data_IF_561441407142
#
_entry.id   IF_561441407142
#
_cell.length_a   1.000
_cell.length_b   1.000
_cell.length_c   1.000
_cell.angle_alpha   90.00
_cell.angle_beta   90.00
_cell.angle_gamma   90.00
#
_symmetry.space_group_name_H-M   'P 1'
#
loop_
_entity.id
_entity.type
_entity.pdbx_description
1 polymer ?
#
# COMPACT_ATOMS: atom_id res chain seq x y z
N UNK A 1 33.56 19.62 47.47
CA UNK A 1 33.12 18.67 48.33
C UNK A 1 32.01 17.36 47.96
N UNK A 2 32.50 16.75 48.63
CA UNK A 2 32.04 14.93 48.80
C UNK A 2 30.55 14.89 47.94
N UNK A 3 30.53 13.78 47.39
CA UNK A 3 29.10 12.85 47.24
C UNK A 3 29.80 11.65 46.84
N UNK A 4 28.94 10.70 47.18
CA UNK A 4 29.41 9.12 46.98
C UNK A 4 28.87 8.68 46.80
N UNK A 5 28.65 7.74 45.93
CA UNK A 5 28.14 5.74 46.50
C UNK A 5 26.75 6.35 45.32
N UNK A 6 26.39 5.52 44.26
CA UNK A 6 26.72 3.73 43.78
C UNK A 6 25.79 3.46 42.67
N UNK A 7 26.88 2.60 42.22
CA UNK A 7 26.42 1.10 41.83
C UNK A 7 25.56 0.78 40.68
N UNK A 8 26.20 0.63 39.75
CA UNK A 8 25.66 -0.42 38.20
C UNK A 8 26.40 -1.85 38.14
N UNK A 9 25.58 -3.10 38.57
CA UNK A 9 25.88 -4.15 38.73
C UNK A 9 26.34 -4.31 37.55
N UNK A 10 27.17 -5.18 36.79
CA UNK A 10 26.90 -6.34 35.63
C UNK A 10 26.41 -7.54 36.05
N UNK A 11 25.46 -7.74 35.75
CA UNK A 11 24.51 -9.02 35.14
C UNK A 11 25.04 -9.92 33.81
N UNK A 12 26.03 -10.75 33.85
CA UNK A 12 26.52 -11.89 32.86
C UNK A 12 25.79 -13.20 33.75
N UNK A 13 24.62 -13.26 32.87
CA UNK A 13 24.12 -14.83 33.32
C UNK A 13 24.85 -15.62 31.99
N UNK A 14 25.03 -16.69 32.10
CA UNK A 14 25.12 -18.19 31.07
C UNK A 14 24.04 -18.56 30.75
N UNK A 15 24.24 -18.22 29.06
CA UNK A 15 23.20 -18.87 28.25
C UNK A 15 24.01 -20.55 28.75
N UNK A 16 23.33 -21.49 28.80
CA UNK A 16 23.16 -23.07 28.85
C UNK A 16 23.05 -23.23 27.31
N UNK A 17 23.77 -23.32 26.88
CA UNK A 17 23.36 -24.67 25.88
C UNK A 17 23.35 -25.70 25.63
N UNK A 18 22.12 -26.24 24.97
CA UNK A 18 21.96 -28.10 25.30
C UNK A 18 23.15 -28.51 24.45
N UNK A 19 23.19 -29.63 25.01
CA UNK A 19 23.89 -30.60 24.41
C UNK A 19 23.03 -31.44 23.51
N UNK A 20 23.52 -31.81 21.87
CA UNK A 20 22.91 -33.25 21.32
C UNK A 20 23.73 -34.28 21.66
N UNK A 21 23.45 -35.07 22.03
CA UNK A 21 24.11 -36.15 21.66
C UNK A 21 24.37 -37.13 20.58
N UNK A 22 25.34 -37.25 20.63
CA UNK A 22 26.05 -38.69 19.42
C UNK A 22 25.11 -39.27 18.57
N UNK A 23 25.14 -39.83 17.47
CA UNK A 23 24.91 -40.84 17.02
C UNK A 23 25.33 -42.18 17.61
N UNK A 24 24.45 -43.55 17.28
CA UNK A 24 25.38 -44.85 17.19
C UNK A 24 23.69 -45.49 16.50
N UNK A 25 24.19 -47.22 16.00
CA UNK A 25 24.84 -47.29 14.70
C UNK A 25 23.50 -48.25 13.95
N UNK A 26 24.06 -48.49 12.66
CA UNK A 26 23.28 -50.09 11.71
C UNK A 26 23.08 -49.33 10.88
N UNK A 27 23.45 -49.56 9.97
CA UNK A 27 23.02 -49.83 8.40
C UNK A 27 23.89 -50.80 7.33
N UNK A 28 23.84 -52.13 7.65
CA UNK A 28 24.22 -52.77 6.80
C UNK A 28 23.48 -52.49 5.72
N UNK A 29 24.27 -52.64 4.24
CA UNK A 29 24.41 -52.43 2.95
C UNK A 29 23.15 -52.98 2.10
N UNK A 30 22.45 -52.40 1.54
CA UNK A 30 21.91 -52.90 0.23
C UNK A 30 22.99 -52.21 -1.54
N UNK A 31 23.52 -52.95 -1.97
CA UNK A 31 23.74 -52.54 -3.61
C UNK A 31 22.50 -52.81 -3.68
N UNK A 32 22.17 -51.49 -4.89
CA UNK A 32 21.24 -51.19 -5.72
C UNK A 32 21.38 -50.30 -6.30
N UNK A 33 20.96 -50.45 -7.77
CA UNK A 33 21.45 -50.18 -9.15
C UNK A 33 20.43 -48.74 -9.16
N UNK A 34 21.47 -47.89 -10.37
CA UNK A 34 20.94 -46.36 -10.68
C UNK A 34 20.41 -46.39 -12.00
N UNK A 35 18.93 -46.26 -11.75
CA UNK A 35 17.72 -46.08 -12.68
C UNK A 35 16.93 -45.32 -11.80
N UNK A 36 16.33 -44.41 -12.61
CA UNK A 36 15.31 -43.52 -12.58
C UNK A 36 15.31 -42.18 -11.58
N UNK A 37 15.70 -40.99 -12.57
CA UNK A 37 15.86 -39.26 -12.54
C UNK A 37 14.43 -39.69 -12.38
N UNK A 38 13.38 -39.93 -12.38
CA UNK A 38 11.97 -39.59 -12.67
C UNK A 38 11.13 -38.75 -11.08
N UNK A 39 11.55 -37.29 -10.62
CA UNK A 39 10.73 -36.66 -9.95
C UNK A 39 9.00 -37.42 -9.79
N UNK A 40 8.59 -38.20 -9.38
CA UNK A 40 7.41 -39.00 -9.45
C UNK A 40 6.67 -37.65 -8.79
N UNK A 41 5.88 -36.63 -9.47
CA UNK A 41 4.69 -36.10 -8.73
C UNK A 41 4.03 -36.56 -7.64
N UNK A 42 3.82 -36.59 -6.65
CA UNK A 42 2.64 -36.85 -5.96
C UNK A 42 1.41 -36.90 -6.84
N UNK A 43 0.57 -37.78 -6.35
CA UNK A 43 -0.91 -37.08 -7.14
C UNK A 43 -1.36 -36.20 -6.48
N UNK A 44 -1.99 -35.10 -7.05
CA UNK A 44 -2.93 -33.93 -6.41
C UNK A 44 -3.98 -34.70 -5.80
N UNK A 45 -4.24 -34.33 -4.49
CA UNK A 45 -5.56 -34.94 -3.58
C UNK A 45 -6.60 -34.97 -4.60
N UNK A 46 -7.47 -35.46 -4.98
CA UNK A 46 -8.97 -35.75 -5.96
C UNK A 46 -9.61 -34.75 -4.67
N UNK A 47 -10.21 -33.76 -5.55
CA UNK A 47 -10.35 -32.20 -4.99
C UNK A 47 -9.73 -31.30 -5.75
N UNK A 48 -9.91 -30.83 -6.70
CA UNK A 48 -9.63 -29.63 -7.38
C UNK A 48 -10.20 -28.54 -6.25
N UNK A 49 -9.33 -27.08 -6.40
CA UNK A 49 -9.66 -25.96 -5.08
C UNK A 49 -11.09 -25.52 -5.75
N UNK A 50 -11.52 -25.15 -4.47
CA UNK A 50 -13.03 -24.82 -4.64
C UNK A 50 -13.03 -23.43 -5.54
N UNK A 51 -14.59 -23.40 -6.40
CA UNK A 51 -13.91 -22.17 -7.58
C UNK A 51 -14.55 -21.09 -6.64
N UNK A 52 -14.30 -19.88 -6.85
CA UNK A 52 -14.36 -18.38 -6.84
C UNK A 52 -16.17 -18.51 -7.17
N UNK A 53 -17.15 -18.53 -5.65
CA UNK A 53 -18.51 -18.13 -5.61
C UNK A 53 -18.87 -17.00 -5.83
N UNK A 54 -17.90 -16.32 -4.75
CA UNK A 54 -17.69 -14.60 -4.37
C UNK A 54 -16.48 -13.87 -4.81
N UNK A 55 -17.18 -12.37 -5.27
CA UNK A 55 -15.87 -11.27 -5.00
C UNK A 55 -15.92 -10.44 -4.18
N UNK A 56 -15.03 -10.03 -3.29
CA UNK A 56 -15.31 -8.91 -2.32
C UNK A 56 -14.11 -7.44 -2.81
N UNK A 57 -14.46 -6.21 -2.88
CA UNK A 57 -13.75 -5.31 -3.27
C UNK A 57 -13.66 -4.50 -2.11
N UNK A 58 -12.27 -4.16 -1.70
CA UNK A 58 -11.80 -3.69 -0.11
C UNK A 58 -11.33 -2.62 -0.22
N UNK A 59 -11.52 -0.94 0.27
CA UNK A 59 -10.96 0.10 0.10
C UNK A 59 -10.14 -0.39 2.10
N UNK A 60 -9.00 -0.35 2.35
CA UNK A 60 -8.35 0.33 3.08
C UNK A 60 -7.36 1.60 3.29
N UNK A 61 -7.18 1.80 4.46
CA UNK A 61 -5.97 2.62 5.05
C UNK A 61 -4.50 2.37 5.29
N UNK A 62 -3.60 2.97 4.91
CA UNK A 62 -2.46 3.61 6.00
C UNK A 62 -2.21 4.32 6.12
N UNK A 63 -2.04 4.55 7.65
CA UNK A 63 -1.53 5.48 8.17
C UNK A 63 -0.75 5.29 9.58
N UNK A 64 0.06 6.62 10.16
CA UNK A 64 0.45 6.88 11.23
C UNK A 64 2.27 6.72 10.95
N UNK A 65 2.38 5.04 11.50
CA UNK A 65 3.90 4.25 11.39
C UNK A 65 3.82 3.45 9.92
N UNK A 66 2.31 2.89 9.85
CA UNK A 66 2.43 1.62 8.87
C UNK A 66 2.55 2.68 7.38
N UNK A 67 2.64 3.69 7.13
CA UNK A 67 2.54 4.08 5.62
C UNK A 67 4.42 4.00 5.86
N UNK A 68 5.29 3.38 6.13
CA UNK A 68 6.29 2.89 5.97
C UNK A 68 6.45 1.23 5.55
N UNK A 69 4.88 0.57 5.52
CA UNK A 69 5.02 -0.63 5.31
C UNK A 69 5.20 -0.86 4.26
N UNK A 70 6.27 -1.96 3.06
CA UNK A 70 6.04 -2.24 1.90
C UNK A 70 4.90 -2.59 1.56
N UNK A 71 4.58 -2.90 -0.01
CA UNK A 71 3.22 -3.26 -0.64
C UNK A 71 3.61 -5.09 -0.05
N UNK A 72 4.84 -5.33 -0.61
CA UNK A 72 4.89 -6.90 0.04
C UNK A 72 4.90 -7.37 1.36
N UNK A 73 5.42 -6.39 2.91
CA UNK A 73 5.19 -6.38 3.97
C UNK A 73 3.52 -6.48 4.79
N UNK A 74 2.77 -5.19 4.18
CA UNK A 74 1.11 -5.60 3.73
C UNK A 74 0.55 -7.10 3.40
N UNK A 75 1.08 -7.23 2.22
CA UNK A 75 0.32 -8.30 1.03
C UNK A 75 0.73 -9.70 2.30
N UNK A 76 1.88 -10.07 2.75
CA UNK A 76 1.90 -10.72 4.10
C UNK A 76 1.27 -10.29 5.30
N UNK A 77 0.73 -9.37 5.89
CA UNK A 77 0.13 -9.03 6.79
C UNK A 77 -1.52 -9.37 6.53
N UNK A 78 -1.82 -8.90 5.08
CA UNK A 78 -3.21 -9.10 4.92
C UNK A 78 -3.91 -10.45 4.76
N UNK A 79 -2.57 -11.29 4.37
CA UNK A 79 -2.58 -12.93 4.29
C UNK A 79 -3.13 -13.72 5.78
N UNK A 80 -2.02 -13.05 6.47
CA UNK A 80 -2.21 -13.28 7.80
C UNK A 80 -3.53 -13.39 8.46
N UNK A 81 -4.05 -12.11 8.05
CA UNK A 81 -5.57 -11.50 8.78
C UNK A 81 -6.17 -12.18 7.70
N UNK A 82 -6.42 -12.78 6.76
CA UNK A 82 -7.53 -13.44 5.97
C UNK A 82 -7.36 -14.62 6.86
N UNK A 83 -6.16 -15.54 7.61
CA UNK A 83 -5.77 -16.80 8.14
C UNK A 83 -6.74 -16.01 9.41
N UNK A 84 -6.41 -15.47 10.09
CA UNK A 84 -6.99 -15.24 11.50
C UNK A 84 -8.11 -15.26 11.65
N UNK A 85 -8.82 -14.47 10.73
CA UNK A 85 -10.38 -14.08 10.64
C UNK A 85 -11.44 -15.22 10.24
N UNK A 86 -10.35 -16.33 9.63
CA UNK A 86 -11.41 -17.25 9.23
C UNK A 86 -11.94 -17.34 7.74
N UNK A 87 -11.14 -16.37 6.92
CA UNK A 87 -11.60 -16.00 5.63
C UNK A 87 -11.44 -16.75 4.74
N UNK A 88 -12.97 -17.39 4.29
CA UNK A 88 -12.95 -18.20 3.31
C UNK A 88 -12.46 -18.56 1.53
N UNK A 89 -11.08 -17.90 1.63
CA UNK A 89 -10.23 -17.47 0.74
C UNK A 89 -10.28 -18.82 -0.53
N UNK A 90 -10.23 -18.32 -1.62
CA UNK A 90 -10.44 -19.32 -2.82
C UNK A 90 -9.17 -19.08 -3.12
N UNK A 91 -8.27 -20.16 -3.71
CA UNK A 91 -7.32 -20.28 -4.00
C UNK A 91 -6.48 -20.66 -5.80
N UNK A 92 -5.43 -20.05 -6.05
CA UNK A 92 -5.38 -20.24 -7.25
C UNK A 92 -4.79 -21.90 -7.54
N UNK A 93 -5.30 -22.31 -9.24
CA UNK A 93 -5.23 -24.00 -9.62
C UNK A 93 -3.85 -23.97 -9.74
N UNK A 94 -3.42 -24.85 -9.77
CA UNK A 94 -1.64 -25.50 -9.69
C UNK A 94 -0.81 -25.90 -8.40
N UNK A 95 0.66 -26.32 -8.68
CA UNK A 95 1.00 -27.21 -8.12
C UNK A 95 1.87 -26.11 -6.73
N UNK A 96 1.72 -24.74 -6.87
CA UNK A 96 1.65 -23.74 -5.53
C UNK A 96 0.46 -22.94 -5.48
N UNK A 97 -0.56 -23.69 -4.70
CA UNK A 97 -1.55 -22.66 -4.43
C UNK A 97 -1.73 -21.02 -3.99
N UNK A 98 -1.93 -20.37 -4.42
CA UNK A 98 -1.72 -18.75 -3.95
C UNK A 98 -3.45 -18.31 -3.57
N UNK A 99 -3.13 -17.25 -2.63
CA UNK A 99 -4.70 -17.88 -2.40
C UNK A 99 -5.41 -16.00 -3.48
N UNK A 100 -6.56 -16.13 -3.85
CA UNK A 100 -6.97 -15.21 -4.62
C UNK A 100 -6.85 -13.79 -3.86
N UNK A 101 -5.87 -12.80 -4.46
CA UNK A 101 -6.01 -11.38 -4.29
C UNK A 101 -5.31 -10.23 -5.27
N UNK A 102 -6.41 -9.68 -5.38
CA UNK A 102 -5.46 -8.66 -6.69
C UNK A 102 -5.56 -7.23 -6.06
N UNK A 103 -4.45 -6.52 -6.14
CA UNK A 103 -4.27 -5.22 -5.72
C UNK A 103 -4.50 -4.15 -6.53
N UNK A 104 -5.26 -3.64 -6.61
CA UNK A 104 -5.43 -2.01 -7.71
C UNK A 104 -4.05 -1.20 -8.02
N UNK A 105 -3.87 -0.96 -7.00
CA UNK A 105 -2.68 0.05 -7.04
C UNK A 105 -2.28 -0.09 -5.09
N UNK A 106 -0.84 0.45 -5.19
CA UNK A 106 0.19 0.96 -3.98
C UNK A 106 0.51 1.84 -3.99
N UNK A 107 0.77 2.68 -2.75
CA UNK A 107 1.16 3.90 -2.50
C UNK A 107 2.93 3.72 -2.36
N UNK A 108 3.51 4.30 -2.95
CA UNK A 108 5.10 4.28 -2.31
C UNK A 108 5.37 4.42 -0.74
N UNK A 109 6.65 3.53 -0.32
CA UNK A 109 6.40 3.62 1.18
C UNK A 109 7.47 4.96 1.64
N UNK A 110 5.95 5.33 2.59
CA UNK A 110 6.64 6.46 3.44
C UNK A 110 5.41 7.63 3.29
N UNK A 111 4.66 6.97 2.07
CA UNK A 111 3.04 8.00 2.07
C UNK A 111 2.08 7.08 2.46
N UNK A 112 1.52 7.84 3.57
CA UNK A 112 0.00 7.51 3.82
C UNK A 112 -1.26 7.22 2.51
N UNK A 113 -2.45 6.63 3.43
CA UNK A 113 -3.24 6.43 2.03
C UNK A 113 -4.06 6.52 2.94
N UNK A 114 -5.78 6.86 2.87
CA UNK A 114 -6.93 6.69 2.55
C UNK A 114 -7.68 5.91 1.49
N UNK A 115 -7.16 5.57 0.78
CA UNK A 115 -7.87 5.28 -0.68
C UNK A 115 -6.52 4.01 -1.40
N UNK A 116 -6.89 3.03 -0.90
CA UNK A 116 -6.28 1.79 -1.23
C UNK A 116 -6.95 0.74 -1.02
N UNK A 117 -7.33 -0.08 -2.51
CA UNK A 117 -7.70 -0.80 -2.82
C UNK A 117 -7.45 -2.49 -3.39
N UNK A 118 -7.75 -3.43 -2.98
CA UNK A 118 -7.89 -4.96 -3.40
C UNK A 118 -9.04 -5.73 -3.41
N UNK A 119 -8.92 -6.39 -4.25
CA UNK A 119 -10.00 -7.90 -4.33
C UNK A 119 -9.85 -9.13 -3.91
N UNK A 120 -11.08 -9.83 -3.10
CA UNK A 120 -10.43 -10.81 -2.93
C UNK A 120 -11.48 -11.96 -3.46
N UNK A 121 -11.41 -13.66 -4.24
CA UNK A 121 -12.17 -14.28 -4.46
C UNK A 121 -12.27 -15.13 -3.34
N UNK A 122 -13.44 -15.35 -3.09
CA UNK A 122 -13.91 -16.20 -2.28
C UNK A 122 -14.46 -17.56 -2.29
N UNK A 123 -14.64 -19.11 -1.40
CA UNK A 123 -14.90 -20.13 -1.71
C UNK A 123 -16.75 -20.37 -1.20
N UNK A 124 -17.08 -19.53 -0.58
CA UNK A 124 -18.23 -19.56 -0.14
C UNK A 124 -18.94 -18.08 -0.26
N UNK A 125 -20.20 -17.63 0.20
CA UNK A 125 -20.80 -16.41 0.09
C UNK A 125 -20.24 -15.74 1.75
N UNK A 126 -20.26 -14.52 1.86
CA UNK A 126 -19.93 -13.98 3.14
C UNK A 126 -20.35 -12.34 2.86
N UNK A 127 -21.33 -12.19 4.05
CA UNK A 127 -21.60 -10.67 4.00
C UNK A 127 -20.34 -9.61 3.86
N UNK A 128 -20.39 -8.63 3.05
CA UNK A 128 -19.59 -7.84 3.30
C UNK A 128 -18.86 -7.35 4.44
N UNK A 129 -19.68 -6.66 5.03
CA UNK A 129 -19.57 -5.66 6.96
C UNK A 129 -19.29 -6.47 7.85
N UNK A 130 -19.61 -8.34 7.38
CA UNK A 130 -18.94 -8.96 8.54
C UNK A 130 -17.39 -8.92 8.42
N UNK A 131 -16.77 -9.60 6.68
CA UNK A 131 -15.44 -9.59 6.34
C UNK A 131 -15.00 -7.85 6.65
N UNK A 132 -15.23 -7.17 6.44
CA UNK A 132 -15.27 -5.45 6.57
C UNK A 132 -14.92 -5.67 7.84
N UNK A 133 -15.54 -6.18 9.17
CA UNK A 133 -15.39 -5.98 10.72
C UNK A 133 -14.16 -6.60 11.03
N UNK A 134 -14.44 -8.08 10.91
CA UNK A 134 -13.49 -9.01 11.05
C UNK A 134 -11.88 -8.69 10.93
N UNK A 135 -11.54 -8.17 9.40
CA UNK A 135 -10.06 -7.85 8.64
C UNK A 135 -9.74 -7.03 9.66
N UNK A 136 -10.44 -5.69 9.75
CA UNK A 136 -10.27 -4.27 10.53
C UNK A 136 -9.98 -4.96 11.70
N UNK A 137 -10.31 -5.95 12.61
CA UNK A 137 -9.93 -6.18 14.14
C UNK A 137 -8.37 -6.91 13.89
N UNK A 138 -8.40 -7.89 12.55
CA UNK A 138 -7.35 -8.74 12.84
C UNK A 138 -5.78 -8.11 12.46
N UNK A 139 -6.15 -6.51 11.68
CA UNK A 139 -5.17 -5.85 11.43
C UNK A 139 -4.60 -4.82 12.31
N UNK A 140 -3.51 -4.87 11.68
CA UNK A 140 -2.66 -3.89 13.56
C UNK A 140 -2.88 -2.06 13.08
N UNK A 141 -3.29 -1.66 14.16
CA UNK A 141 -4.01 0.03 14.27
C UNK A 141 -3.16 0.68 13.24
N UNK A 142 -3.75 1.23 12.65
CA UNK A 142 -2.97 2.13 11.08
C UNK A 142 -3.07 1.41 10.00
N UNK A 143 -3.65 0.19 9.54
CA UNK A 143 -4.09 -0.59 8.72
C UNK A 143 -5.64 -0.88 8.52
N UNK A 144 -6.49 0.20 8.41
CA UNK A 144 -7.37 0.12 9.04
C UNK A 144 -8.52 -0.65 7.61
N UNK A 145 -9.46 -1.75 7.91
CA UNK A 145 -10.18 -1.73 6.97
C UNK A 145 -11.64 -0.79 6.28
N UNK A 146 -11.81 0.40 5.95
CA UNK A 146 -12.72 1.26 5.75
C UNK A 146 -13.72 0.62 5.40
N UNK A 147 -14.00 -0.60 4.22
CA UNK A 147 -15.25 -0.71 3.47
C UNK A 147 -14.74 -1.69 2.59
N UNK A 148 -16.06 -2.84 2.69
CA UNK A 148 -15.69 -3.81 2.04
C UNK A 148 -17.19 -3.97 0.99
N UNK A 149 -17.31 -4.31 -0.42
CA UNK A 149 -18.35 -4.50 -0.98
C UNK A 149 -18.47 -5.32 -2.25
N UNK A 150 -19.94 -6.27 -2.32
CA UNK A 150 -19.34 -7.55 -3.42
C UNK A 150 -18.98 -6.68 -5.01
N UNK A 151 -17.98 -6.97 -5.81
CA UNK A 151 -17.41 -6.94 -6.67
C UNK A 151 -18.87 -7.01 -7.81
N UNK A 152 -19.09 -5.86 -8.51
CA UNK A 152 -19.71 -6.30 -9.97
C UNK A 152 -19.24 -6.27 -10.91
N UNK A 153 -18.74 -7.17 -12.20
CA UNK A 153 -18.09 -7.20 -13.44
C UNK A 153 -16.73 -5.92 -13.47
N UNK A 154 -16.43 -6.04 -13.85
CA UNK A 154 -15.13 -5.38 -14.96
C UNK A 154 -13.62 -5.59 -13.85
N UNK A 155 -12.44 -5.29 -14.02
CA UNK A 155 -11.55 -5.62 -13.03
C UNK A 155 -11.26 -4.50 -12.30
N UNK A 156 -11.09 -4.12 -11.31
CA UNK A 156 -10.50 -3.19 -10.03
C UNK A 156 -9.58 -2.47 -10.16
N UNK A 157 -8.24 -3.11 -11.61
CA UNK A 157 -7.42 -1.67 -11.91
C UNK A 157 -7.78 -1.04 -12.32
N UNK A 158 -8.64 -1.67 -13.70
CA UNK A 158 -9.01 -0.82 -14.87
C UNK A 158 -10.22 0.19 -14.26
N UNK A 159 -10.45 0.66 -13.46
CA UNK A 159 -11.13 1.34 -12.08
C UNK A 159 -10.21 2.26 -11.69
N UNK A 160 -8.55 2.43 -11.71
CA UNK A 160 -7.83 3.43 -11.09
C UNK A 160 -7.26 4.09 -12.22
N UNK A 161 -7.62 5.01 -12.35
CA UNK A 161 -7.13 6.12 -13.63
C UNK A 161 -6.61 7.40 -12.97
N UNK A 162 -6.76 7.93 -11.48
CA UNK A 162 -6.06 8.81 -11.45
C UNK A 162 -5.76 9.07 -9.78
N UNK A 163 -5.50 9.72 -9.01
CA UNK A 163 -5.02 9.87 -7.64
C UNK A 163 -5.01 11.21 -7.20
N UNK A 164 -5.72 11.63 -6.01
CA UNK A 164 -5.19 13.33 -5.59
C UNK A 164 -4.87 12.60 -4.41
N UNK A 165 -3.89 13.81 -4.17
CA UNK A 165 -2.71 14.10 -3.26
C UNK A 165 -3.14 14.99 -2.28
N UNK A 166 -2.64 14.99 -1.11
CA UNK A 166 -2.29 16.25 -0.09
C UNK A 166 -0.62 16.06 0.17
N UNK A 167 0.06 16.99 -0.12
CA UNK A 167 1.76 17.20 0.18
C UNK A 167 1.68 18.43 1.31
N UNK A 168 1.70 18.35 2.58
CA UNK A 168 2.52 19.15 3.63
C UNK A 168 3.20 19.65 3.75
N UNK A 169 3.77 20.75 3.15
CA UNK A 169 5.48 21.45 3.14
C UNK A 169 5.85 21.66 4.73
N UNK A 170 5.76 21.40 6.02
CA UNK A 170 6.05 22.18 6.79
C UNK A 170 7.28 22.94 7.17
N UNK A 171 7.48 24.62 7.37
CA UNK A 171 8.05 25.25 7.11
C UNK A 171 8.34 25.99 5.82
N UNK A 172 7.25 25.75 5.14
CA UNK A 172 7.20 26.68 3.65
C UNK A 172 6.22 27.50 3.65
N UNK A 173 6.28 28.80 3.03
CA UNK A 173 5.87 29.69 3.05
C UNK A 173 5.00 29.57 2.36
N UNK A 174 3.25 29.73 2.17
CA UNK A 174 2.27 29.77 1.64
C UNK A 174 2.20 30.08 0.19
N UNK A 175 2.79 31.42 0.28
CA UNK A 175 3.30 32.56 -0.74
C UNK A 175 4.29 31.86 -2.06
N UNK A 176 5.58 31.22 -0.97
CA UNK A 176 6.44 30.69 -2.12
C UNK A 176 5.65 29.52 -2.76
N UNK A 177 5.69 28.15 -2.14
CA UNK A 177 4.15 27.58 -2.86
C UNK A 177 3.25 28.08 -4.21
N UNK A 178 3.31 29.13 -3.96
CA UNK A 178 2.30 29.91 -4.80
C UNK A 178 2.63 29.82 -6.00
N UNK A 179 3.68 30.70 -5.91
CA UNK A 179 4.87 31.07 -6.81
C UNK A 179 5.28 29.80 -8.20
N UNK A 180 5.89 28.28 -7.30
CA UNK A 180 6.30 27.60 -7.40
C UNK A 180 5.40 26.64 -8.41
N UNK A 181 3.98 26.67 -8.06
CA UNK A 181 2.74 25.89 -8.67
C UNK A 181 2.29 27.00 -10.16
N UNK A 182 2.37 28.54 -9.87
CA UNK A 182 2.16 29.26 -11.00
C UNK A 182 3.50 29.19 -11.96
N UNK A 183 4.99 28.79 -11.80
CA UNK A 183 5.45 28.86 -12.92
C UNK A 183 5.52 26.79 -13.17
N UNK A 184 4.96 26.14 -12.17
CA UNK A 184 5.07 24.33 -12.74
C UNK A 184 3.74 24.50 -13.43
N UNK A 185 2.56 25.56 -13.46
CA UNK A 185 1.35 25.46 -14.29
C UNK A 185 1.64 26.13 -15.95
N UNK A 186 2.72 27.01 -15.58
CA UNK A 186 2.67 27.75 -17.19
C UNK A 186 3.92 27.13 -17.89
N UNK A 187 4.58 26.13 -17.47
CA UNK A 187 5.29 25.21 -18.23
C UNK A 187 4.71 24.06 -18.73
N UNK A 188 5.13 23.86 -19.88
CA UNK A 188 4.81 23.21 -21.07
C UNK A 188 5.25 21.28 -20.94
N UNK A 189 6.43 21.56 -20.46
CA UNK A 189 6.90 20.31 -20.14
C UNK A 189 7.89 20.30 -18.94
N UNK A 190 8.04 19.22 -18.05
CA UNK A 190 9.05 19.21 -16.80
C UNK A 190 9.63 17.86 -16.53
N UNK A 191 10.87 18.15 -17.44
CA UNK A 191 11.82 16.89 -17.20
C UNK A 191 12.46 16.94 -16.01
N UNK A 192 11.68 15.16 -15.37
CA UNK A 192 12.58 14.80 -13.95
C UNK A 192 12.72 13.60 -14.50
N UNK A 193 13.89 13.03 -13.29
CA UNK A 193 14.53 11.94 -13.17
C UNK A 193 14.56 11.07 -11.85
N UNK A 194 14.35 9.81 -12.30
CA UNK A 194 13.93 8.76 -11.02
C UNK A 194 14.93 7.13 -11.10
N UNK A 195 15.63 6.94 -10.50
CA UNK A 195 16.30 5.88 -10.38
C UNK A 195 15.27 4.75 -10.57
N UNK A 196 15.53 3.88 -11.02
CA UNK A 196 14.66 2.71 -11.63
C UNK A 196 15.61 1.50 -11.26
N UNK A 197 14.81 0.13 -11.25
CA UNK A 197 15.63 -1.43 -11.07
C UNK A 197 16.64 -1.20 -12.52
N UNK A 198 16.34 -0.83 -13.86
CA UNK A 198 17.11 -0.40 -14.88
C UNK A 198 18.14 0.52 -15.09
N UNK A 199 18.11 1.66 -14.28
CA UNK A 199 18.95 2.53 -14.11
C UNK A 199 18.19 4.21 -13.89
N UNK A 200 18.80 4.95 -14.24
CA UNK A 200 18.03 6.50 -14.03
C UNK A 200 17.04 6.69 -15.29
N UNK A 201 16.18 7.20 -15.08
CA UNK A 201 15.26 7.55 -16.25
C UNK A 201 14.70 8.78 -16.38
N UNK A 202 14.84 9.59 -17.26
CA UNK A 202 14.24 10.67 -17.42
C UNK A 202 12.71 10.80 -18.40
N UNK A 203 11.54 11.73 -17.59
CA UNK A 203 10.14 11.59 -18.19
C UNK A 203 9.91 13.03 -17.75
N UNK A 204 8.40 13.44 -18.50
CA UNK A 204 7.77 14.96 -18.30
C UNK A 204 7.07 14.19 -16.74
N UNK A 205 7.27 15.09 -15.95
CA UNK A 205 5.82 14.86 -14.81
C UNK A 205 4.59 15.90 -15.15
N UNK A 206 4.67 16.71 -15.69
CA UNK A 206 3.84 18.11 -16.35
C UNK A 206 2.57 17.68 -16.85
N UNK A 207 2.85 16.17 -17.88
CA UNK A 207 2.06 15.73 -18.52
C UNK A 207 1.17 14.89 -17.78
N UNK A 208 1.60 14.13 -16.62
CA UNK A 208 0.27 13.75 -15.36
C UNK A 208 -0.43 14.27 -15.17
N UNK A 209 -0.12 15.62 -14.32
CA UNK A 209 -0.72 16.36 -13.76
C UNK A 209 -1.99 17.07 -14.32
N UNK A 210 -2.97 16.78 -13.74
CA UNK A 210 -4.43 17.62 -13.89
C UNK A 210 -4.81 18.72 -13.34
N UNK A 211 -4.20 18.30 -12.12
CA UNK A 211 -4.92 19.62 -10.92
C UNK A 211 -3.52 20.06 -10.00
N UNK A 212 -3.63 21.11 -10.36
CA UNK A 212 -2.28 21.34 -8.98
C UNK A 212 -2.82 22.66 -8.22
N UNK A 213 -3.12 22.92 -6.76
CA UNK A 213 -3.52 23.73 -5.84
C UNK A 213 -3.07 24.07 -4.62
N UNK A 214 -2.97 25.36 -4.29
CA UNK A 214 -2.52 25.75 -2.93
C UNK A 214 -3.42 25.85 -2.40
N UNK A 215 -3.71 25.02 -1.17
CA UNK A 215 -4.70 25.31 -0.28
C UNK A 215 -4.34 26.33 1.12
N UNK A 216 -5.37 26.78 1.85
CA UNK A 216 -5.48 28.40 2.37
C UNK A 216 -4.82 27.46 3.38
N UNK A 217 -3.81 28.13 4.35
CA UNK A 217 -3.27 27.74 5.88
C UNK A 217 -4.59 27.26 6.49
N UNK A 218 -4.77 26.14 7.37
CA UNK A 218 -5.93 26.15 8.22
C UNK A 218 -5.47 27.05 9.59
N UNK A 219 -6.37 27.56 9.90
CA UNK A 219 -6.08 28.79 10.80
C UNK A 219 -6.33 28.03 12.01
N UNK A 220 -4.62 28.18 12.91
CA UNK A 220 -4.45 27.20 13.76
C UNK A 220 -5.25 28.02 14.83
N UNK A 221 -6.01 26.99 15.68
CA UNK A 221 -6.70 27.78 17.25
C UNK A 221 -5.73 28.31 18.23
N UNK A 222 -4.47 28.06 18.03
CA UNK A 222 -3.55 28.41 19.48
C UNK A 222 -3.15 29.52 18.62
N UNK A 223 -3.12 31.06 19.48
CA UNK A 223 -2.45 31.94 19.05
C UNK A 223 -0.70 32.15 19.48
N UNK A 224 -0.44 31.11 18.72
CA UNK A 224 1.47 31.10 19.04
C UNK A 224 1.72 30.97 17.29
N UNK A 225 2.65 31.65 17.18
CA UNK A 225 3.07 31.66 15.50
C UNK A 225 3.01 30.46 15.40
N UNK A 226 2.44 29.75 14.60
CA UNK A 226 2.53 28.63 13.66
C UNK A 226 3.53 28.85 12.86
N UNK A 227 4.52 27.59 12.93
CA UNK A 227 5.63 27.40 12.08
C UNK A 227 4.67 27.38 10.61
N UNK A 228 5.18 28.00 9.87
CA UNK A 228 4.13 28.39 8.06
C UNK A 228 4.40 26.41 7.48
N UNK A 229 3.33 26.51 7.10
CA UNK A 229 3.08 25.04 6.58
C UNK A 229 2.44 25.51 5.82
N UNK A 230 2.79 25.20 4.43
CA UNK A 230 2.39 25.13 2.77
C UNK A 230 1.52 23.99 2.81
N UNK A 231 0.56 23.78 1.97
CA UNK A 231 -0.36 22.96 1.60
C UNK A 231 -0.39 22.60 0.14
N UNK A 232 -0.20 21.66 -0.31
CA UNK A 232 -0.24 21.22 -1.99
C UNK A 232 -1.30 20.47 -2.21
N UNK A 233 -2.05 20.18 -2.86
CA UNK A 233 -2.81 19.14 -3.28
C UNK A 233 -3.08 18.96 -4.59
N UNK A 234 -3.19 17.55 -5.44
CA UNK A 234 -2.71 17.62 -6.65
C UNK A 234 -3.40 16.37 -6.85
N UNK A 235 -3.67 16.24 -7.99
CA UNK A 235 -4.42 15.14 -9.22
C UNK A 235 -3.26 14.54 -10.28
N UNK A 236 -2.91 13.69 -9.70
CA UNK A 236 -2.29 12.86 -11.10
C UNK A 236 -2.51 11.41 -11.74
N UNK A 237 -2.58 11.61 -12.95
CA UNK A 237 -3.05 10.74 -13.87
C UNK A 237 -2.28 9.30 -13.42
N UNK A 238 -2.52 8.24 -13.80
CA UNK A 238 -1.95 6.72 -13.90
C UNK A 238 -1.46 7.12 -15.24
N UNK A 239 -0.03 7.09 -15.55
CA UNK A 239 0.90 7.03 -16.83
C UNK A 239 1.56 5.69 -16.77
N UNK A 240 2.06 5.77 -17.61
CA UNK A 240 3.45 5.10 -18.05
C UNK A 240 4.88 5.69 -18.67
N UNK A 241 5.61 6.03 -18.03
CA UNK A 241 6.12 5.76 -16.49
C UNK A 241 5.42 6.78 -15.18
N UNK A 242 4.99 5.84 -14.48
CA UNK A 242 3.99 6.62 -13.13
C UNK A 242 4.61 7.84 -12.84
N UNK A 243 3.95 8.84 -12.63
CA UNK A 243 4.57 9.89 -11.60
C UNK A 243 3.77 9.90 -9.95
N UNK A 244 4.95 10.13 -9.18
CA UNK A 244 4.75 10.37 -7.98
C UNK A 244 5.07 11.54 -7.13
N UNK A 245 4.04 11.29 -6.12
CA UNK A 245 4.28 12.82 -5.40
C UNK A 245 5.51 13.35 -5.36
N UNK A 246 6.67 12.59 -5.47
CA UNK A 246 8.44 12.76 -5.22
C UNK A 246 8.25 14.00 -6.36
N UNK A 247 7.96 13.29 -7.68
CA UNK A 247 8.07 13.24 -8.91
C UNK A 247 8.00 15.30 -9.04
N UNK A 248 6.25 15.39 -9.21
CA UNK A 248 5.77 16.31 -8.50
C UNK A 248 6.48 17.39 -7.68
N UNK A 249 7.28 17.33 -6.48
CA UNK A 249 7.91 17.79 -6.35
C UNK A 249 9.28 18.35 -6.59
N UNK A 250 9.93 16.82 -7.20
CA UNK A 250 11.15 17.30 -8.45
C UNK A 250 10.89 18.27 -9.02
N UNK A 251 9.74 18.32 -9.54
CA UNK A 251 9.54 19.46 -11.15
C UNK A 251 9.49 20.59 -10.14
N UNK A 252 8.73 21.10 -8.99
CA UNK A 252 8.66 22.40 -8.70
C UNK A 252 9.64 22.49 -7.93
N UNK A 253 10.71 21.49 -7.29
CA UNK A 253 12.22 22.51 -7.56
C UNK A 253 12.62 22.67 -8.70
N UNK A 254 12.50 21.96 -9.95
CA UNK A 254 13.04 22.59 -11.28
C UNK A 254 13.02 23.79 -11.83
N UNK A 255 11.44 24.06 -11.83
CA UNK A 255 10.92 25.32 -11.88
C UNK A 255 10.98 26.52 -11.29
N UNK A 256 11.23 26.20 -10.34
CA UNK A 256 10.85 26.90 -8.93
C UNK A 256 11.94 27.30 -7.74
N UNK A 257 12.86 26.11 -7.87
CA UNK A 257 14.12 26.13 -6.56
C UNK A 257 13.28 26.04 -5.25
N UNK A 258 12.09 25.41 -5.10
CA UNK A 258 11.25 24.96 -4.50
C UNK A 258 12.25 23.81 -3.57
N UNK A 259 12.87 24.39 -2.35
CA UNK A 259 13.44 23.11 -1.63
C UNK A 259 12.85 23.18 -0.08
N UNK A 260 12.33 22.36 0.20
CA UNK A 260 11.28 21.95 1.82
C UNK A 260 12.39 21.68 2.74
N UNK A 261 12.64 22.76 3.56
CA UNK A 261 13.72 22.37 4.57
C UNK A 261 13.85 21.22 5.51
N UNK A 262 12.55 20.40 5.45
CA UNK A 262 11.97 18.90 6.30
C UNK A 262 11.28 18.29 4.88
N UNK A 263 11.17 16.96 5.33
CA UNK A 263 10.72 15.96 4.97
C UNK A 263 9.12 16.31 4.44
N UNK A 264 8.44 16.32 3.40
CA UNK A 264 7.22 16.55 3.03
C UNK A 264 6.33 15.25 3.62
N UNK A 265 5.11 15.82 4.20
CA UNK A 265 4.08 14.35 4.76
C UNK A 265 3.24 14.42 2.97
N UNK A 266 3.06 13.32 2.36
CA UNK A 266 2.59 13.13 1.68
C UNK A 266 1.13 12.03 1.96
N UNK A 267 -0.13 12.17 1.88
CA UNK A 267 -0.98 11.29 1.82
C UNK A 267 -2.02 11.17 0.72
N UNK A 268 -2.19 10.40 0.17
CA UNK A 268 -3.24 9.70 -1.43
C UNK A 268 -4.91 9.99 -0.51
N UNK A 269 -5.68 10.92 -0.72
CA UNK A 269 -7.16 11.13 -0.17
C UNK A 269 -7.76 9.90 -1.30
N UNK A 270 -7.67 9.79 -2.26
CA UNK A 270 -8.15 9.30 -2.97
C UNK A 270 -7.76 8.75 -4.35
N UNK A 271 -8.40 7.76 -4.81
CA UNK A 271 -7.96 7.19 -6.47
C UNK A 271 -9.38 6.25 -6.88
N UNK A 272 -9.14 6.41 -8.52
CA UNK A 272 -10.48 6.11 -9.09
C UNK A 272 -10.27 6.25 -10.25
N UNK A 273 -11.23 6.16 -11.27
CA UNK A 273 -11.55 6.84 -12.43
C UNK A 273 -11.98 8.50 -12.66
N UNK A 274 -11.70 8.68 -13.21
CA UNK A 274 -11.94 10.46 -13.73
C UNK A 274 -13.09 11.08 -14.36
N UNK A 275 -13.47 11.98 -14.05
CA UNK A 275 -14.56 12.32 -15.14
C UNK A 275 -14.12 13.32 -15.80
N UNK A 276 -15.14 13.61 -16.96
CA UNK A 276 -14.88 14.60 -17.89
C UNK A 276 -14.31 16.33 -17.35
N UNK A 277 -15.04 16.37 -16.01
CA UNK A 277 -14.79 17.48 -14.94
C UNK A 277 -13.29 17.49 -14.11
N UNK A 278 -12.59 16.19 -14.45
CA UNK A 278 -11.29 16.08 -13.52
C UNK A 278 -11.82 15.52 -12.18
N UNK A 279 -12.67 15.40 -11.56
CA UNK A 279 -13.36 15.04 -10.20
C UNK A 279 -13.09 13.42 -10.70
N UNK A 280 -12.55 12.84 -9.23
CA UNK A 280 -12.10 11.03 -9.13
C UNK A 280 -13.43 10.49 -8.47
N UNK A 281 -13.98 9.56 -9.23
CA UNK A 281 -15.22 8.57 -8.95
C UNK A 281 -14.53 8.01 -7.89
N UNK A 282 -15.35 7.74 -6.70
CA UNK A 282 -14.91 5.86 -6.22
C UNK A 282 -14.78 4.33 -7.05
N UNK A 283 -13.76 3.88 -6.78
CA UNK A 283 -13.96 2.70 -7.90
C UNK A 283 -14.53 1.63 -6.53
N UNK A 284 -15.52 1.56 -5.82
CA UNK A 284 -16.79 0.83 -5.22
C UNK A 284 -17.86 1.39 -5.30
N UNK A 285 -17.96 2.74 -6.31
CA UNK A 285 -19.76 3.74 -6.42
C UNK A 285 -20.29 2.28 -7.04
N UNK A 286 -19.64 1.43 -8.56
CA UNK A 286 -20.22 1.12 -9.48
C UNK A 286 -20.87 -0.01 -8.51
N UNK A 287 -19.97 -0.56 -7.40
CA UNK A 287 -20.65 -2.05 -6.81
C UNK A 287 -21.56 -1.78 -5.54
N UNK A 288 -21.38 -0.58 -4.89
CA UNK A 288 -22.69 0.18 -4.48
C UNK A 288 -23.76 -0.12 -4.76
N UNK A 289 -23.99 0.76 -5.60
CA UNK A 289 -25.48 0.26 -6.35
C UNK A 289 -26.06 -0.59 -6.94
N UNK A 290 -24.83 -1.52 -7.17
CA UNK A 290 -25.35 -2.81 -7.84
C UNK A 290 -26.45 -4.00 -5.90
N UNK A 291 -25.76 -3.66 -5.37
CA UNK A 291 -26.50 -3.83 -4.23
C UNK A 291 -27.65 -3.95 -3.85
N UNK A 292 -28.00 -2.71 -4.31
CA UNK A 292 -30.24 -2.42 -3.63
C UNK A 292 -30.90 -3.44 -4.74
N UNK A 293 -30.47 -4.87 -5.36
CA UNK A 293 -31.31 -5.28 -6.31
C UNK A 293 -31.34 -6.55 -5.57
N UNK A 294 -32.12 -6.67 -4.02
CA UNK A 294 -32.09 -8.22 -3.23
C UNK A 294 -33.24 -7.69 -2.54
N UNK A 295 -34.37 -8.34 -3.00
CA UNK A 295 -35.64 -8.69 -1.94
C UNK A 295 -36.31 -8.14 -0.69
N UNK A 296 -37.43 -7.25 -0.47
CA UNK A 296 -38.10 -7.25 0.41
C UNK A 296 -39.25 -8.40 0.44
#
# INVERSE_FOLDING_TARGET
MRGRLTGFGRLSGPTRLRAVPDAAPGWDGHTGTPEELTIARKPQPEGGQAPVVQRVRIRYAKRGPLRFTSHRDFARAFERALRRAGVPIAFSQGFTPHPKISYASAAPTGVASEAEYLEIGLREPVDPERLRSALDAALSPGLDVLEAVEATGGSLPDRIEASRWRIELPEVDPAVLERAVAAFTAAEEIQVERMTKQGRRTFDARAAVIGIDVLPPAETPSGAMAVPCAILEVVVRQVTPSVRPDDVLSGLRVVADLEPPVAPRVIRLAQGTLTAQGEIVDPLDADRDGAAIGER
#
